data_IF_408979057911
#
_entry.id   IF_408979057911
#
_cell.length_a   1.000
_cell.length_b   1.000
_cell.length_c   1.000
_cell.angle_alpha   90.00
_cell.angle_beta   90.00
_cell.angle_gamma   90.00
#
_symmetry.space_group_name_H-M   'P 1'
#
loop_
_entity.id
_entity.type
_entity.pdbx_description
1 polymer ?
#
# COMPACT_ATOMS: atom_id res chain seq x y z
N UNK A 1 4.52 -3.35 -21.47
CA UNK A 1 4.19 -2.89 -20.24
C UNK A 1 2.73 -2.77 -20.27
N UNK A 2 2.29 -3.56 -19.48
CA UNK A 2 0.35 -3.34 -18.82
C UNK A 2 0.78 -2.24 -18.41
N UNK A 3 -0.17 -1.28 -19.48
CA UNK A 3 -0.43 0.24 -18.51
C UNK A 3 -1.65 0.01 -17.75
N UNK A 4 -2.65 -0.35 -18.18
CA UNK A 4 -4.00 -0.65 -17.57
C UNK A 4 -3.36 -1.37 -16.01
N UNK A 5 -2.90 -2.33 -15.80
CA UNK A 5 -2.35 -3.33 -14.76
C UNK A 5 -1.62 -2.31 -14.08
N UNK A 6 -0.71 -1.48 -14.33
CA UNK A 6 0.17 -0.36 -13.77
C UNK A 6 -0.74 0.65 -13.36
N UNK A 7 -1.75 1.19 -13.71
CA UNK A 7 -3.12 2.21 -13.14
C UNK A 7 -3.60 1.39 -12.46
N UNK A 8 -3.70 0.51 -11.86
CA UNK A 8 -4.50 -0.37 -10.87
C UNK A 8 -3.80 -0.09 -9.98
N UNK A 9 -2.68 -0.75 -10.08
CA UNK A 9 -1.52 -1.26 -8.79
C UNK A 9 -1.17 1.03 -8.08
N UNK A 10 -1.26 1.97 -8.90
CA UNK A 10 -1.21 2.88 -8.55
C UNK A 10 -2.54 3.26 -7.41
N UNK A 11 -3.63 3.23 -8.02
CA UNK A 11 -4.73 3.10 -7.42
C UNK A 11 -4.98 2.23 -6.12
N UNK A 12 -4.49 0.64 -6.30
CA UNK A 12 -4.42 -0.12 -5.35
C UNK A 12 -3.69 0.50 -4.05
N UNK A 13 -2.04 1.14 -4.30
CA UNK A 13 -1.46 1.88 -3.52
C UNK A 13 -2.21 3.05 -2.51
N UNK A 14 -2.54 3.61 -3.40
CA UNK A 14 -3.50 5.31 -2.88
C UNK A 14 -4.35 4.84 -2.31
N UNK A 15 -5.37 3.70 -2.22
CA UNK A 15 -6.08 3.30 -1.27
C UNK A 15 -6.12 2.14 -0.12
N UNK A 16 -4.68 2.02 -0.43
CA UNK A 16 -3.80 1.62 1.26
C UNK A 16 -2.95 2.49 1.83
N UNK A 17 -2.58 3.44 1.40
CA UNK A 17 -1.60 4.91 2.12
C UNK A 17 -3.01 5.04 2.35
N UNK A 18 -4.50 5.38 2.40
CA UNK A 18 -5.30 5.98 3.00
C UNK A 18 -5.99 5.27 4.00
N UNK A 19 -5.95 4.37 3.96
CA UNK A 19 -5.79 3.31 4.97
C UNK A 19 -5.00 2.90 5.89
N UNK A 20 -3.58 3.50 6.14
CA UNK A 20 -2.58 3.39 6.97
C UNK A 20 -3.27 4.93 7.64
N UNK A 21 -3.09 5.59 6.63
CA UNK A 21 -3.56 7.03 7.49
C UNK A 21 -4.59 7.16 8.59
N UNK A 22 -5.86 6.85 8.07
CA UNK A 22 -6.64 6.68 8.80
C UNK A 22 -6.50 5.82 10.44
N UNK A 23 -5.73 4.36 9.94
CA UNK A 23 -5.33 3.29 10.67
C UNK A 23 -4.54 4.27 11.81
N UNK A 24 -2.99 4.96 11.61
CA UNK A 24 -2.39 5.44 12.03
C UNK A 24 -3.22 6.87 13.11
N UNK A 25 -4.37 7.53 11.95
CA UNK A 25 -4.72 8.72 13.20
C UNK A 25 -5.65 8.24 13.93
N UNK A 26 -6.24 6.66 13.98
CA UNK A 26 -7.12 6.36 14.98
C UNK A 26 -6.51 6.27 16.51
N UNK A 27 -5.11 5.73 16.43
CA UNK A 27 -4.00 5.54 17.74
C UNK A 27 -3.80 6.73 18.03
N UNK A 28 -4.37 8.08 17.81
CA UNK A 28 -4.50 9.56 18.40
C UNK A 28 -5.37 10.07 19.34
N UNK A 29 -6.35 8.87 19.79
CA UNK A 29 -7.91 8.76 20.80
C UNK A 29 -7.56 8.28 21.54
N UNK A 30 -6.82 7.20 21.92
CA UNK A 30 -6.20 6.20 23.36
C UNK A 30 -7.56 6.07 24.24
N UNK A 31 -7.92 4.75 23.56
CA UNK A 31 -8.30 3.55 24.48
C UNK A 31 -8.13 2.21 24.05
N UNK A 32 -6.66 1.67 24.20
CA UNK A 32 -6.29 0.56 23.77
C UNK A 32 -5.68 0.53 22.59
N UNK A 33 -4.56 0.72 22.65
CA UNK A 33 -3.65 0.30 21.35
C UNK A 33 -3.92 -1.94 20.43
N UNK A 34 -5.05 -1.30 19.94
CA UNK A 34 -5.32 -2.70 19.40
C UNK A 34 -4.28 -2.85 17.95
N UNK A 35 -3.25 -3.29 18.83
CA UNK A 35 -1.91 -3.73 17.66
C UNK A 35 -2.56 -5.51 17.75
N UNK A 36 -3.49 -5.21 16.49
CA UNK A 36 -3.81 -6.58 15.61
C UNK A 36 -3.34 -6.84 14.23
N UNK A 37 -2.07 -5.93 13.99
CA UNK A 37 -1.38 -6.28 13.29
C UNK A 37 -1.63 -5.45 11.41
N UNK A 38 -2.71 -5.11 12.03
CA UNK A 38 -3.50 -3.99 10.88
C UNK A 38 -2.52 -3.07 9.92
N UNK A 39 -1.92 -2.63 10.70
CA UNK A 39 -0.89 -1.40 10.66
C UNK A 39 0.30 -1.93 9.66
N UNK A 40 0.97 -3.44 10.04
CA UNK A 40 2.08 -4.38 9.52
C UNK A 40 1.60 -5.12 8.52
N UNK A 41 0.50 -5.57 7.96
CA UNK A 41 -0.13 -5.67 7.09
C UNK A 41 -0.50 -4.58 6.15
N UNK A 42 -0.47 -3.35 6.38
CA UNK A 42 -0.76 -2.51 5.13
C UNK A 42 0.77 -2.08 4.90
N UNK A 43 2.10 -2.07 5.56
CA UNK A 43 2.81 -1.05 5.38
C UNK A 43 3.65 -2.72 4.48
N UNK A 44 3.27 -3.78 4.51
CA UNK A 44 3.91 -4.95 3.84
C UNK A 44 3.04 -5.12 2.50
N UNK A 45 1.85 -4.65 2.48
CA UNK A 45 1.41 -4.42 0.73
C UNK A 45 1.65 -3.70 0.18
N UNK A 46 2.01 -2.58 0.99
CA UNK A 46 2.15 -0.98 0.15
C UNK A 46 3.98 -1.40 -0.37
N UNK A 47 4.67 -2.15 0.59
CA UNK A 47 5.92 -2.85 0.13
C UNK A 47 5.81 -3.51 -1.31
N UNK A 48 5.39 -4.80 -1.17
CA UNK A 48 5.01 -5.50 -2.33
C UNK A 48 4.49 -4.92 -3.37
N UNK A 49 3.62 -4.11 -3.53
CA UNK A 49 3.34 -3.18 -5.02
C UNK A 49 4.02 -2.08 -5.37
N UNK A 50 5.02 -1.76 -4.39
CA UNK A 50 5.96 -1.07 -4.43
C UNK A 50 6.93 -1.29 -5.93
N UNK A 51 7.43 -2.48 -4.73
CA UNK A 51 8.20 -3.44 -5.43
C UNK A 51 7.76 -3.70 -7.08
N UNK A 52 6.44 -4.36 -7.39
CA UNK A 52 6.00 -4.72 -8.57
C UNK A 52 5.45 -3.50 -9.18
N UNK A 53 5.49 -2.29 -9.13
CA UNK A 53 5.46 -1.07 -10.02
C UNK A 53 6.61 -0.80 -10.57
N UNK A 54 8.05 -0.56 -9.74
CA UNK A 54 9.28 -0.67 -9.91
C UNK A 54 9.79 -2.28 -11.20
N UNK A 55 9.40 -3.07 -10.69
CA UNK A 55 9.69 -4.07 -11.69
C UNK A 55 8.74 -4.06 -13.03
N UNK A 56 7.34 -3.60 -12.99
CA UNK A 56 6.85 -3.12 -14.45
C UNK A 56 7.40 -1.48 -15.07
N UNK A 57 7.86 -1.05 -14.24
CA UNK A 57 8.52 0.40 -14.60
C UNK A 57 9.67 0.09 -15.46
N UNK A 58 10.35 -0.42 -14.82
CA UNK A 58 11.68 -0.86 -15.34
C UNK A 58 11.58 -2.23 -15.99
N UNK A 59 11.12 -3.23 -16.38
CA UNK A 59 11.06 -3.75 -17.47
C UNK A 59 11.58 -3.80 -18.38
N UNK A 60 12.29 -4.16 -19.16
CA UNK A 60 12.05 -3.77 -20.62
C UNK A 60 11.05 -4.24 -21.00
N UNK A 61 10.37 -3.58 -22.03
CA UNK A 61 9.02 -3.77 -23.37
C UNK A 61 10.33 -4.38 -23.84
N UNK A 62 10.09 -5.82 -23.73
CA UNK A 62 10.79 -7.35 -24.68
C UNK A 62 9.37 -7.12 -26.09
#
# INVERSE_FOLDING_TARGET
MNYTYLHHLYRKRAELEAKLELYDARDCFGDEEINDGTGDDLRLRLEEIAEEIEQLEHSPSA
#
